data_IF_856347201083
#
_entry.id   IF_856347201083
#
_cell.length_a   1.000
_cell.length_b   1.000
_cell.length_c   1.000
_cell.angle_alpha   90.00
_cell.angle_beta   90.00
_cell.angle_gamma   90.00
#
_symmetry.space_group_name_H-M   'P 1'
#
loop_
_entity.id
_entity.type
_entity.pdbx_description
1 polymer ?
#
# COMPACT_ATOMS: atom_id res chain seq x y z
N UNK A 1 -14.30 -19.11 34.74
CA UNK A 1 -13.06 -18.81 33.87
C UNK A 1 -13.05 -17.84 33.41
N UNK A 2 -12.28 -16.98 33.50
CA UNK A 2 -12.11 -15.71 33.30
C UNK A 2 -11.12 -16.18 31.89
N UNK A 3 -11.47 -15.58 30.97
CA UNK A 3 -10.79 -15.53 29.51
C UNK A 3 -9.64 -14.52 30.04
N UNK A 4 -8.89 -15.16 30.24
CA UNK A 4 -7.43 -13.83 29.94
C UNK A 4 -6.99 -13.04 28.11
N UNK A 5 -7.76 -11.93 28.23
CA UNK A 5 -7.61 -11.17 27.27
C UNK A 5 -6.04 -10.60 27.11
N UNK A 6 -5.44 -11.53 26.33
CA UNK A 6 -3.45 -11.24 26.27
C UNK A 6 -3.51 -10.06 25.41
N UNK A 7 -3.85 -8.91 25.74
CA UNK A 7 -3.28 -7.36 24.73
C UNK A 7 -2.18 -7.39 24.61
N UNK A 8 -1.36 -7.70 23.56
CA UNK A 8 -0.29 -7.83 23.15
C UNK A 8 0.50 -6.58 22.29
N UNK A 9 0.92 -5.60 23.24
CA UNK A 9 1.76 -4.59 22.56
C UNK A 9 2.68 -4.75 21.99
N UNK A 10 2.98 -4.43 20.75
CA UNK A 10 4.00 -4.37 19.74
C UNK A 10 5.22 -2.91 20.47
N UNK A 11 5.62 -2.87 20.74
CA UNK A 11 7.00 -1.68 20.74
C UNK A 11 7.99 -1.80 19.88
N UNK A 12 7.38 -0.81 18.71
CA UNK A 12 8.70 -0.58 18.07
C UNK A 12 9.96 0.65 18.58
N UNK A 13 10.71 0.28 18.04
CA UNK A 13 12.20 1.02 18.41
C UNK A 13 12.67 2.06 17.46
N UNK A 14 12.33 2.72 16.32
CA UNK A 14 12.43 3.59 16.10
C UNK A 14 13.49 5.06 16.60
N UNK A 15 14.76 5.12 15.59
CA UNK A 15 15.61 6.24 16.18
C UNK A 15 15.29 6.16 17.93
N UNK A 16 15.43 5.41 18.77
CA UNK A 16 15.62 5.66 20.15
C UNK A 16 13.88 6.22 20.88
N UNK A 17 13.31 6.25 19.65
CA UNK A 17 11.73 6.55 20.44
C UNK A 17 11.06 5.24 20.37
N UNK A 18 10.05 5.28 21.67
CA UNK A 18 9.25 3.92 21.52
C UNK A 18 7.58 4.38 21.43
N UNK A 19 7.38 3.43 19.91
CA UNK A 19 6.22 3.90 19.53
C UNK A 19 5.22 2.51 19.89
N UNK A 20 4.28 2.46 20.88
CA UNK A 20 3.32 1.61 21.31
C UNK A 20 2.39 1.57 20.09
N UNK A 21 2.20 0.50 19.17
CA UNK A 21 1.15 0.19 18.18
C UNK A 21 0.38 -0.54 19.15
N UNK A 22 -1.10 -0.86 19.73
CA UNK A 22 -1.76 -1.13 19.96
C UNK A 22 -2.51 -2.48 19.43
N UNK A 23 -2.15 -3.96 19.52
CA UNK A 23 -2.72 -4.87 18.17
C UNK A 23 -3.80 -5.67 19.03
N UNK A 24 -4.62 -5.47 18.36
CA UNK A 24 -5.62 -6.33 19.32
C UNK A 24 -5.60 -7.65 18.88
N UNK A 25 -5.48 -8.91 18.61
CA UNK A 25 -5.64 -9.98 18.04
C UNK A 25 -4.54 -10.62 17.83
N UNK A 26 -4.75 -12.03 18.42
CA UNK A 26 -3.38 -12.95 18.21
C UNK A 26 -3.48 -13.89 16.73
N UNK A 27 -2.70 -13.01 15.68
CA UNK A 27 -2.57 -13.63 14.61
C UNK A 27 -0.98 -13.79 14.38
N UNK A 28 -0.71 -14.62 13.07
CA UNK A 28 0.94 -14.14 12.64
C UNK A 28 0.84 -13.02 11.57
N UNK A 29 1.47 -12.34 12.54
CA UNK A 29 1.83 -11.24 12.08
C UNK A 29 3.05 -11.41 11.67
N UNK A 30 3.55 -10.45 10.23
CA UNK A 30 5.02 -10.68 9.10
C UNK A 30 5.31 -9.14 9.29
N UNK A 31 6.35 -8.80 9.57
CA UNK A 31 7.22 -7.79 9.90
C UNK A 31 7.92 -7.64 8.87
N UNK A 32 8.23 -6.59 8.24
CA UNK A 32 9.25 -6.01 7.48
C UNK A 32 9.85 -4.83 7.30
N UNK A 33 10.46 -4.57 6.84
CA UNK A 33 11.70 -2.73 6.65
C UNK A 33 10.97 -2.67 5.42
N UNK A 34 10.16 -1.37 6.00
CA UNK A 34 10.22 -0.34 4.36
C UNK A 34 11.43 0.18 4.11
N UNK A 35 12.07 0.13 3.20
CA UNK A 35 13.06 0.93 2.53
C UNK A 35 13.30 1.71 1.76
N UNK A 36 11.81 2.12 0.68
CA UNK A 36 11.70 3.41 -0.04
C UNK A 36 10.48 3.43 -0.41
N UNK A 37 9.54 4.65 -0.12
CA UNK A 37 7.95 5.07 0.00
C UNK A 37 8.02 6.40 -0.98
N UNK A 38 7.15 6.20 -2.07
CA UNK A 38 6.53 6.46 -3.11
C UNK A 38 5.56 6.86 -3.18
N UNK A 39 4.22 8.15 -3.29
CA UNK A 39 2.83 8.49 -4.06
C UNK A 39 2.62 8.41 -5.27
N UNK A 40 1.90 7.78 -5.62
CA UNK A 40 1.24 7.83 -6.79
C UNK A 40 0.42 8.71 -6.98
N UNK A 41 0.68 10.27 -7.98
CA UNK A 41 -0.57 11.31 -8.20
C UNK A 41 -1.64 10.92 -8.89
N UNK A 42 -2.71 11.59 -9.19
CA UNK A 42 -3.57 11.61 -10.22
C UNK A 42 -3.30 11.65 -11.39
N UNK A 43 -2.12 12.40 -12.00
CA UNK A 43 -1.34 12.21 -13.10
C UNK A 43 -0.91 11.43 -13.48
N UNK A 44 -0.69 10.01 -12.37
CA UNK A 44 0.20 9.17 -12.51
C UNK A 44 1.66 9.84 -12.69
N UNK A 45 2.08 10.76 -11.80
CA UNK A 45 3.60 10.76 -11.36
C UNK A 45 3.88 10.37 -10.19
N UNK A 46 5.06 9.91 -10.19
CA UNK A 46 5.67 9.69 -8.68
C UNK A 46 6.30 10.31 -8.46
N UNK A 47 6.04 10.43 -6.66
CA UNK A 47 6.63 11.17 -6.08
C UNK A 47 7.16 10.66 -4.46
N UNK A 48 8.65 10.95 -4.47
CA UNK A 48 9.29 10.03 -3.74
C UNK A 48 9.62 10.82 -2.55
N UNK A 49 9.41 10.25 -1.11
CA UNK A 49 9.68 10.97 -0.11
C UNK A 49 10.64 9.71 0.55
N UNK A 50 11.52 11.06 1.34
CA UNK A 50 12.83 10.33 1.38
C UNK A 50 12.60 9.54 3.24
N UNK A 51 12.61 8.30 3.46
CA UNK A 51 12.07 7.46 4.85
C UNK A 51 13.74 8.05 5.77
N UNK A 52 13.35 8.39 6.83
CA UNK A 52 14.19 8.47 7.89
C UNK A 52 14.14 6.75 8.74
N UNK A 53 12.78 5.94 8.56
CA UNK A 53 12.56 4.38 9.16
C UNK A 53 11.09 4.40 8.31
N UNK A 54 11.03 3.14 8.08
CA UNK A 54 9.74 2.45 7.77
C UNK A 54 9.70 0.95 8.28
N UNK A 55 8.35 0.72 8.50
CA UNK A 55 8.00 -0.93 8.82
C UNK A 55 6.78 -0.63 8.71
N UNK A 56 6.48 -2.33 7.76
CA UNK A 56 4.80 -2.62 6.77
C UNK A 56 4.74 -4.01 7.71
N UNK A 57 3.70 -4.20 8.14
CA UNK A 57 3.19 -5.46 8.86
C UNK A 57 2.19 -5.66 8.01
N UNK A 58 1.81 -7.48 7.64
CA UNK A 58 1.04 -8.07 7.38
C UNK A 58 0.15 -8.56 8.18
N UNK A 59 -1.36 -8.53 8.37
CA UNK A 59 -2.23 -8.91 9.53
C UNK A 59 -2.94 -9.72 8.65
N UNK A 60 -1.88 -11.21 8.49
CA UNK A 60 -2.42 -12.34 7.73
C UNK A 60 -3.98 -12.74 8.62
N UNK A 61 -4.47 -12.74 9.39
CA UNK A 61 -5.77 -13.49 9.96
C UNK A 61 -6.77 -12.48 9.74
N UNK A 62 -7.35 -11.10 9.80
CA UNK A 62 -7.61 -10.83 10.20
C UNK A 62 -8.71 -9.98 8.36
N UNK A 63 -7.96 -10.62 7.71
CA UNK A 63 -8.38 -10.14 6.13
C UNK A 63 -8.68 -8.41 5.73
N UNK A 64 -7.83 -7.78 6.89
CA UNK A 64 -7.81 -6.20 7.03
C UNK A 64 -6.78 -5.73 6.38
N UNK A 65 -5.94 -6.47 5.22
CA UNK A 65 -4.72 -5.80 4.91
C UNK A 65 -3.56 -5.59 5.49
N UNK A 66 -2.89 -4.30 5.07
CA UNK A 66 -1.49 -4.23 5.59
C UNK A 66 -1.44 -2.66 6.63
N UNK A 67 -0.94 -3.08 7.59
CA UNK A 67 -0.60 -1.93 7.79
C UNK A 67 1.23 -0.78 7.71
N UNK A 68 1.56 0.05 7.18
CA UNK A 68 2.25 0.88 7.12
C UNK A 68 2.58 1.74 7.69
N UNK A 69 4.07 2.02 8.54
CA UNK A 69 4.30 3.11 9.25
C UNK A 69 5.86 3.60 8.71
N UNK A 70 5.59 4.85 8.38
CA UNK A 70 6.60 5.48 8.33
C UNK A 70 7.31 6.96 9.00
N UNK A 71 8.40 7.08 8.67
CA UNK A 71 9.06 8.20 9.36
C UNK A 71 9.79 8.80 8.70
N UNK A 72 9.18 10.15 8.30
CA UNK A 72 9.77 11.03 7.26
C UNK A 72 10.24 12.24 8.02
N UNK A 73 10.65 13.70 6.92
CA UNK A 73 10.32 15.01 7.25
C UNK A 73 9.07 15.80 7.84
N UNK A 74 9.04 16.30 8.60
CA UNK A 74 7.84 17.46 9.03
C UNK A 74 7.50 18.58 8.10
N UNK A 75 8.38 18.52 7.25
CA UNK A 75 8.24 19.38 6.40
C UNK A 75 6.69 19.43 5.59
N UNK A 76 6.50 17.86 5.46
CA UNK A 76 5.71 17.34 4.76
C UNK A 76 4.07 17.52 5.52
N UNK A 77 4.26 17.65 6.82
CA UNK A 77 2.99 17.61 7.66
C UNK A 77 2.01 17.79 7.29
N UNK A 78 1.49 19.52 6.55
CA UNK A 78 0.45 19.93 5.82
C UNK A 78 -0.22 19.21 4.93
N UNK A 79 0.57 18.59 3.59
CA UNK A 79 0.26 17.69 3.12
C UNK A 79 -0.41 16.21 3.50
N UNK A 80 0.05 15.33 4.76
CA UNK A 80 -0.15 14.46 5.02
C UNK A 80 -1.64 14.33 5.84
N UNK A 81 -2.01 15.80 6.28
CA UNK A 81 -2.66 16.05 7.26
C UNK A 81 -3.89 16.47 6.11
N UNK A 82 -3.78 16.77 5.17
CA UNK A 82 -4.71 17.40 4.01
C UNK A 82 -5.38 15.90 3.72
N UNK A 83 -4.47 14.84 3.24
CA UNK A 83 -4.86 13.36 3.06
C UNK A 83 -5.90 13.02 4.05
N UNK A 84 -5.09 12.83 5.07
CA UNK A 84 -5.96 12.04 6.79
C UNK A 84 -7.24 13.23 6.70
N UNK A 85 -7.57 14.33 6.78
CA UNK A 85 -8.82 15.47 7.32
C UNK A 85 -9.45 15.10 5.72
N UNK A 86 -9.27 14.84 4.50
CA UNK A 86 -10.09 14.57 3.37
C UNK A 86 -10.26 12.62 3.19
N UNK A 87 -9.72 11.58 4.11
CA UNK A 87 -9.78 10.51 4.09
C UNK A 87 -9.48 9.90 2.96
N UNK A 88 -8.66 10.71 2.14
CA UNK A 88 -7.77 10.08 0.80
C UNK A 88 -7.41 9.22 0.38
N UNK A 89 -7.89 8.70 -0.76
CA UNK A 89 -7.24 7.34 -1.27
C UNK A 89 -6.16 7.48 -1.53
N UNK A 90 -4.79 7.18 -1.42
CA UNK A 90 -3.33 7.23 -1.88
C UNK A 90 -2.98 5.93 -2.58
N UNK A 91 -2.92 5.95 -3.99
CA UNK A 91 -2.03 5.22 -4.41
C UNK A 91 -0.71 5.00 -4.34
N UNK A 92 0.14 4.11 -2.97
CA UNK A 92 1.55 3.93 -2.89
C UNK A 92 2.22 2.72 -3.54
N UNK A 93 3.58 2.91 -3.34
CA UNK A 93 4.54 2.19 -3.58
C UNK A 93 5.69 1.94 -2.90
N UNK A 94 5.66 0.86 -2.52
CA UNK A 94 6.53 0.75 -0.79
C UNK A 94 7.64 -0.27 -1.38
N UNK A 95 9.10 0.17 -1.36
CA UNK A 95 10.31 -0.99 -1.43
C UNK A 95 10.34 -1.64 -0.05
N UNK A 96 10.28 -3.13 0.16
CA UNK A 96 10.13 -3.47 1.06
C UNK A 96 11.71 -4.90 0.90
N UNK A 97 12.18 -4.75 2.62
CA UNK A 97 13.11 -5.53 2.53
C UNK A 97 14.76 -5.06 2.30
N UNK A 98 14.74 -5.24 0.74
CA UNK A 98 16.31 -4.65 0.12
C UNK A 98 15.88 -3.82 -0.87
N UNK A 99 16.44 -2.50 -1.25
CA UNK A 99 16.23 -1.76 -2.21
C UNK A 99 16.29 -1.74 -3.92
N UNK A 100 17.11 -3.63 -4.11
CA UNK A 100 16.86 -3.70 -5.36
C UNK A 100 15.63 -4.51 -5.86
N UNK A 101 15.03 -4.76 -4.87
CA UNK A 101 13.44 -5.02 -4.64
C UNK A 101 12.37 -4.31 -5.87
N UNK A 102 11.45 -4.89 -6.56
CA UNK A 102 10.54 -4.55 -6.80
C UNK A 102 9.75 -3.63 -6.01
N UNK A 103 9.01 -2.90 -6.33
CA UNK A 103 7.91 -1.57 -5.11
C UNK A 103 6.38 -2.66 -5.33
N UNK A 104 6.15 -3.48 -3.81
CA UNK A 104 4.62 -3.41 -3.82
C UNK A 104 3.55 -2.40 -3.78
N UNK A 105 2.87 -2.22 -4.66
CA UNK A 105 1.76 -1.42 -4.33
C UNK A 105 0.36 -1.65 -4.12
N UNK A 106 0.14 -0.34 -2.82
CA UNK A 106 -0.91 -0.45 -2.32
C UNK A 106 -1.97 0.85 -2.65
N UNK A 107 -2.88 0.77 -2.26
CA UNK A 107 -4.39 1.35 -2.09
C UNK A 107 -4.22 1.78 -0.64
N UNK A 108 -3.90 3.11 -0.40
CA UNK A 108 -3.90 3.67 1.32
C UNK A 108 -4.81 4.59 1.68
N UNK A 109 -4.95 4.75 2.70
CA UNK A 109 -5.73 6.06 3.67
C UNK A 109 -4.56 6.31 4.54
N UNK A 110 -4.71 7.40 5.58
CA UNK A 110 -3.47 7.92 6.45
C UNK A 110 -4.78 7.69 7.42
N UNK A 111 -4.35 7.06 8.80
CA UNK A 111 -4.75 6.47 10.02
C UNK A 111 -4.65 7.51 10.90
N UNK A 112 -3.38 7.58 10.99
CA UNK A 112 -2.48 8.54 12.17
C UNK A 112 -1.29 9.29 11.89
N UNK A 113 -1.39 10.51 12.22
CA UNK A 113 -0.47 11.40 12.01
C UNK A 113 0.09 11.65 13.63
N UNK A 114 1.93 11.68 13.61
CA UNK A 114 2.16 11.66 14.50
C UNK A 114 3.40 12.34 14.72
N UNK A 115 3.49 13.98 15.06
CA UNK A 115 4.25 15.29 14.53
C UNK A 115 5.21 15.32 15.49
N UNK A 116 6.63 15.30 15.28
CA UNK A 116 7.93 15.37 16.41
C UNK A 116 8.43 17.23 16.04
N UNK A 117 9.58 17.03 16.72
CA UNK A 117 10.49 18.37 16.57
C UNK A 117 11.12 18.57 14.72
N UNK A 118 11.47 17.51 14.24
CA UNK A 118 12.39 17.69 12.68
C UNK A 118 11.14 16.33 12.10
N UNK A 119 10.68 15.64 12.77
CA UNK A 119 9.98 14.61 11.65
C UNK A 119 8.38 14.44 11.91
N UNK A 120 7.60 13.45 11.22
CA UNK A 120 6.58 12.85 11.95
C UNK A 120 6.41 11.12 11.43
N UNK A 121 5.55 10.89 12.34
CA UNK A 121 5.59 9.81 11.92
C UNK A 121 4.07 9.34 11.24
N UNK A 122 3.61 8.81 10.16
CA UNK A 122 2.42 8.09 9.61
C UNK A 122 2.16 7.14 9.65
N UNK A 123 1.25 6.56 9.75
CA UNK A 123 0.39 5.26 9.79
C UNK A 123 -0.72 5.17 8.91
N UNK A 124 -0.16 4.32 7.86
CA UNK A 124 -1.18 3.61 6.68
C UNK A 124 -2.03 2.45 6.96
N UNK A 125 -3.15 2.90 6.70
CA UNK A 125 -4.15 1.47 6.52
C UNK A 125 -3.90 1.21 5.04
N UNK A 126 -3.60 -0.36 4.35
CA UNK A 126 -3.03 -0.57 3.06
C UNK A 126 -3.70 -1.93 2.88
N UNK A 127 -4.12 -1.79 1.58
CA UNK A 127 -4.68 -3.21 0.75
C UNK A 127 -3.70 -3.27 -0.19
N UNK A 128 -3.30 -4.57 -0.66
CA UNK A 128 -2.24 -4.91 -1.49
C UNK A 128 -3.30 -4.67 -2.75
N UNK A 129 -2.75 -3.69 -3.60
CA UNK A 129 -3.57 -3.42 -5.20
C UNK A 129 -3.44 -4.87 -6.19
N UNK A 130 -4.72 -5.71 -5.72
CA UNK A 130 -5.37 -6.62 -6.16
C UNK A 130 -5.69 -6.24 -8.17
N UNK A 131 -5.30 -5.00 -7.94
CA UNK A 131 -5.53 -4.68 -10.01
C UNK A 131 -4.89 -4.90 -10.65
N UNK A 132 -3.54 -5.50 -10.05
CA UNK A 132 -2.70 -6.66 -11.30
C UNK A 132 -3.64 -7.85 -11.80
N UNK A 133 -4.35 -8.45 -11.00
CA UNK A 133 -5.08 -9.56 -10.81
C UNK A 133 -6.38 -8.96 -11.69
N UNK A 134 -7.04 -8.37 -11.22
CA UNK A 134 -8.65 -7.90 -12.17
C UNK A 134 -8.05 -7.14 -13.21
N UNK A 135 -7.17 -6.07 -13.37
CA UNK A 135 -6.54 -5.67 -14.62
C UNK A 135 -6.40 -7.00 -15.32
N UNK A 136 -5.54 -7.57 -15.59
CA UNK A 136 -5.70 -8.82 -15.82
C UNK A 136 -6.33 -9.93 -16.24
N UNK A 137 -7.64 -9.73 -15.67
CA UNK A 137 -8.66 -10.73 -15.69
C UNK A 137 -9.69 -9.90 -16.62
N UNK A 138 -9.40 -9.07 -16.15
CA UNK A 138 -10.64 -7.58 -17.38
C UNK A 138 -9.85 -7.25 -18.68
N UNK A 139 -8.36 -7.17 -18.97
CA UNK A 139 -7.62 -7.13 -20.25
C UNK A 139 -8.38 -8.43 -20.40
N UNK A 140 -7.73 -9.53 -19.83
CA UNK A 140 -8.03 -11.67 -20.79
C UNK A 140 -9.48 -11.49 -21.22
N UNK A 141 -10.57 -11.16 -20.40
CA UNK A 141 -12.15 -10.89 -21.05
C UNK A 141 -11.68 -9.94 -22.36
N UNK A 142 -11.31 -8.71 -22.68
CA UNK A 142 -11.64 -7.59 -23.24
C UNK A 142 -10.74 -8.74 -25.00
N UNK A 143 -9.53 -9.04 -24.45
CA UNK A 143 -8.73 -9.55 -25.69
C UNK A 143 -9.62 -11.24 -26.30
N UNK A 144 -10.25 -11.70 -25.38
CA UNK A 144 -11.11 -12.48 -25.99
C UNK A 144 -12.21 -12.36 -27.03
N UNK A 145 -12.92 -11.10 -26.11
CA UNK A 145 -14.53 -10.72 -26.71
C UNK A 145 -13.73 -9.83 -27.99
N UNK A 146 -12.82 -9.41 -28.07
CA UNK A 146 -11.78 -8.59 -29.41
C UNK A 146 -11.25 -9.80 -30.22
N UNK A 147 -11.69 -10.87 -29.95
CA UNK A 147 -11.44 -12.51 -30.80
C UNK A 147 -10.27 -12.92 -31.03
N UNK A 148 -9.72 -12.62 -30.09
CA UNK A 148 -8.11 -12.97 -30.25
C UNK A 148 -8.00 -14.45 -29.47
N UNK A 149 -7.10 -15.18 -29.88
CA UNK A 149 -6.84 -16.53 -29.33
C UNK A 149 -5.31 -16.99 -29.42
N UNK A 150 -5.11 -18.20 -28.74
CA UNK A 150 -3.94 -18.68 -29.05
C UNK A 150 -2.52 -17.41 -29.04
N UNK A 151 -1.50 -17.66 -29.93
CA UNK A 151 -0.18 -17.02 -29.81
C UNK A 151 -0.54 -15.55 -29.98
N UNK A 152 -1.75 -14.92 -30.75
CA UNK A 152 -1.59 -13.53 -30.64
C UNK A 152 -2.47 -13.11 -29.61
N UNK A 153 -3.56 -13.94 -28.91
CA UNK A 153 -3.84 -13.50 -27.50
C UNK A 153 -2.91 -13.38 -26.66
N UNK A 154 -1.96 -14.62 -26.47
CA UNK A 154 -1.17 -14.30 -25.44
C UNK A 154 0.56 -12.98 -25.71
N UNK A 155 0.27 -12.91 -26.91
CA UNK A 155 1.60 -11.41 -27.19
C UNK A 155 0.63 -10.21 -26.51
N UNK A 156 -0.51 -10.29 -27.12
CA UNK A 156 -1.21 -8.97 -26.94
C UNK A 156 -1.68 -8.66 -25.42
N UNK A 157 -1.73 -10.05 -25.15
CA UNK A 157 -1.94 -9.86 -23.25
C UNK A 157 -0.13 -9.25 -22.41
N UNK A 158 1.02 -10.32 -23.10
CA UNK A 158 1.71 -9.77 -22.38
C UNK A 158 2.04 -8.43 -22.85
N UNK A 159 2.08 -7.68 -23.72
CA UNK A 159 2.99 -6.39 -24.51
C UNK A 159 1.78 -5.03 -23.59
N UNK A 160 0.31 -5.31 -23.62
CA UNK A 160 -0.69 -4.90 -22.85
C UNK A 160 -0.62 -4.90 -21.61
N UNK A 161 0.17 -6.06 -20.57
CA UNK A 161 0.13 -6.22 -19.03
C UNK A 161 1.65 -5.22 -18.84
N UNK A 162 2.64 -5.10 -19.52
CA UNK A 162 3.72 -4.06 -19.41
C UNK A 162 3.09 -3.08 -19.87
N UNK A 163 2.77 -2.29 -20.82
CA UNK A 163 2.03 -0.63 -20.93
C UNK A 163 0.97 -0.42 -20.37
N UNK A 164 0.25 -1.25 -19.99
CA UNK A 164 -0.69 -0.92 -18.63
C UNK A 164 -2.15 0.15 -19.71
N UNK A 165 -2.57 -0.54 -20.78
CA UNK A 165 -3.42 0.92 -21.38
C UNK A 165 -4.00 0.93 -20.24
N UNK A 166 -5.65 1.67 -20.59
CA UNK A 166 -6.59 2.09 -20.01
C UNK A 166 -7.39 0.67 -20.68
N UNK A 167 -8.12 0.06 -19.88
CA UNK A 167 -9.25 -0.60 -20.93
C UNK A 167 -10.12 0.11 -21.27
N UNK A 168 -10.75 -0.15 -22.19
CA UNK A 168 -12.30 0.24 -21.84
C UNK A 168 -12.87 0.30 -21.15
N UNK A 169 -13.79 1.27 -20.86
CA UNK A 169 -15.03 1.32 -19.59
C UNK A 169 -15.72 0.39 -20.08
N UNK A 170 -16.52 -0.36 -18.92
CA UNK A 170 -17.77 -0.82 -19.07
C UNK A 170 -19.07 0.04 -19.31
N UNK A 171 -19.89 0.04 -20.35
CA UNK A 171 -20.66 0.86 -20.63
C UNK A 171 -21.42 0.68 -19.05
N UNK A 172 -21.74 2.11 -18.44
CA UNK A 172 -22.48 2.07 -17.32
C UNK A 172 -24.14 1.90 -18.03
N UNK A 173 -24.42 0.78 -17.72
CA UNK A 173 -26.29 0.59 -18.07
C UNK A 173 -27.14 1.55 -17.59
N UNK A 174 -27.71 2.21 -18.39
CA UNK A 174 -28.86 3.56 -17.64
C UNK A 174 -29.99 2.91 -16.64
#
# INVERSE_FOLDING_TARGET
FKEISHEMTLILLINSKIINIKLMGCGNMKTFKAVRFQIVNEHGRIIEYELEDGVIINKEESGTGWLLEIVISNEHYETFKEYQDNEQLLDIRVVITRPANDPALFESTVKSIKNFKTTMSIVFECHIYTLRQQYAESLLEQLIDDGLSGEELKKSFNRMMQSKPKLKDEKLEE
#
